data_IF_134888010421
#
_entry.id   IF_134888010421
#
_cell.length_a   1.000
_cell.length_b   1.000
_cell.length_c   1.000
_cell.angle_alpha   90.00
_cell.angle_beta   90.00
_cell.angle_gamma   90.00
#
_symmetry.space_group_name_H-M   'P 1'
#
loop_
_entity.id
_entity.type
_entity.pdbx_description
1 polymer ?
#
# COMPACT_ATOMS: atom_id res chain seq x y z
N UNK A 1 3.72 -6.58 -2.59
CA UNK A 1 5.51 -7.06 -3.14
C UNK A 1 6.22 -7.34 -1.85
N UNK A 2 6.71 -8.76 -1.32
CA UNK A 2 7.25 -8.54 0.18
C UNK A 2 8.97 -7.95 -0.15
N UNK A 3 9.38 -7.32 0.47
CA UNK A 3 10.56 -6.54 0.37
C UNK A 3 11.76 -7.25 -0.12
N UNK A 4 12.09 -8.64 0.67
CA UNK A 4 12.90 -9.36 -0.21
C UNK A 4 13.06 -10.13 -1.41
N UNK A 5 11.33 -10.04 -1.97
CA UNK A 5 11.63 -10.33 -3.69
C UNK A 5 12.10 -8.92 -4.15
N UNK A 6 11.54 -8.17 -3.85
CA UNK A 6 11.74 -6.37 -4.38
C UNK A 6 13.25 -5.90 -4.84
N UNK A 7 13.96 -6.32 -3.57
CA UNK A 7 15.59 -6.19 -3.20
C UNK A 7 16.47 -7.63 -3.88
N UNK A 8 15.62 -8.70 -4.24
CA UNK A 8 16.39 -10.10 -4.91
C UNK A 8 17.28 -10.47 -3.56
N UNK A 9 16.35 -10.18 -2.15
CA UNK A 9 17.30 -10.37 -1.19
C UNK A 9 18.68 -9.66 -0.84
N UNK A 10 19.12 -8.63 -1.59
CA UNK A 10 20.00 -7.32 -1.18
C UNK A 10 19.27 -7.09 -0.14
N UNK A 11 20.06 -6.95 0.97
CA UNK A 11 19.70 -6.64 2.40
C UNK A 11 19.50 -4.74 2.32
N UNK A 12 18.43 -4.18 2.65
CA UNK A 12 18.55 -2.65 2.44
C UNK A 12 19.87 -2.60 3.40
N UNK A 13 20.54 -1.38 3.48
CA UNK A 13 21.42 -1.01 4.23
C UNK A 13 20.74 -0.20 5.75
N UNK A 14 21.54 -0.77 6.73
CA UNK A 14 21.26 -0.60 8.17
C UNK A 14 20.26 -1.62 8.89
N UNK A 15 20.32 -2.50 9.10
CA UNK A 15 19.86 -3.76 10.27
C UNK A 15 18.64 -3.17 11.18
N UNK A 16 17.71 -2.55 10.65
CA UNK A 16 16.18 -2.52 10.34
C UNK A 16 15.11 -3.44 10.70
N UNK A 17 14.96 -3.86 11.75
CA UNK A 17 14.12 -5.03 12.30
C UNK A 17 13.17 -4.81 11.23
N UNK A 18 12.40 -3.50 10.72
CA UNK A 18 11.14 -4.24 9.54
C UNK A 18 11.27 -4.70 8.40
N UNK A 19 12.43 -5.07 7.55
CA UNK A 19 12.98 -5.43 6.43
C UNK A 19 11.88 -6.58 6.06
N UNK A 20 12.10 -7.93 7.23
CA UNK A 20 11.54 -8.96 7.29
C UNK A 20 9.87 -8.99 7.16
N UNK A 21 8.96 -8.04 8.07
CA UNK A 21 7.49 -7.73 7.48
C UNK A 21 7.09 -6.54 6.84
N UNK A 22 8.55 -5.78 5.72
CA UNK A 22 8.13 -4.76 4.96
C UNK A 22 7.55 -5.14 3.75
N UNK A 23 6.25 -5.02 3.07
CA UNK A 23 5.70 -5.46 2.17
C UNK A 23 5.96 -4.15 1.32
N UNK A 24 6.21 -4.10 0.21
CA UNK A 24 5.52 -2.35 -1.29
C UNK A 24 4.29 -2.81 -1.59
N UNK A 25 3.95 -1.43 -1.69
CA UNK A 25 3.08 -1.51 -2.72
C UNK A 25 3.21 -1.54 -4.17
N UNK A 26 3.07 -2.17 -5.23
CA UNK A 26 3.09 -2.23 -6.12
C UNK A 26 2.76 -0.76 -7.10
N UNK A 27 3.57 0.14 -8.02
CA UNK A 27 3.51 1.29 -8.65
C UNK A 27 2.19 1.41 -9.45
N UNK A 28 2.51 0.48 -10.46
CA UNK A 28 1.54 0.35 -11.81
C UNK A 28 0.35 0.08 -11.17
N UNK A 29 0.15 -0.74 -10.70
CA UNK A 29 -1.15 -1.45 -9.80
C UNK A 29 -1.73 -0.20 -8.82
N UNK A 30 -0.95 0.17 -8.34
CA UNK A 30 -1.06 1.13 -7.46
C UNK A 30 -2.32 2.68 -8.49
N UNK A 31 -1.80 2.73 -9.35
CA UNK A 31 -1.94 3.92 -10.50
C UNK A 31 -3.51 3.49 -10.93
N UNK A 32 -3.11 1.73 -11.54
CA UNK A 32 -4.37 0.53 -12.61
C UNK A 32 -4.95 0.17 -11.69
N UNK A 33 -5.65 0.26 -10.99
CA UNK A 33 -5.90 -1.18 -10.14
C UNK A 33 -6.31 -2.13 -11.07
N UNK A 34 -5.74 -3.38 -10.79
CA UNK A 34 -6.48 -4.70 -11.17
C UNK A 34 -7.70 -4.96 -10.36
N UNK A 35 -8.63 -5.50 -11.72
CA UNK A 35 -9.55 -6.04 -10.99
C UNK A 35 -9.85 -7.51 -10.76
N UNK A 36 -9.80 -8.04 -9.73
CA UNK A 36 -10.18 -9.49 -9.56
C UNK A 36 -10.98 -10.22 -9.04
N UNK A 37 -11.67 -11.08 -9.61
CA UNK A 37 -12.86 -11.78 -8.74
C UNK A 37 -12.91 -12.17 -7.66
N UNK A 38 -13.85 -11.77 -6.82
CA UNK A 38 -13.94 -12.15 -5.28
C UNK A 38 -13.99 -13.64 -5.23
N UNK A 39 -14.31 -14.11 -6.00
CA UNK A 39 -14.20 -15.69 -5.82
C UNK A 39 -12.78 -16.68 -5.75
N UNK A 40 -11.53 -15.66 -6.63
CA UNK A 40 -10.25 -16.19 -6.69
C UNK A 40 -9.84 -16.16 -5.16
N UNK A 41 -9.74 -14.54 -4.35
CA UNK A 41 -9.50 -14.59 -3.21
C UNK A 41 -10.13 -14.73 -1.86
N UNK A 42 -11.58 -15.82 -1.98
CA UNK A 42 -12.44 -16.12 -0.90
C UNK A 42 -11.48 -16.79 -0.04
N UNK A 43 -10.80 -18.02 -0.43
CA UNK A 43 -10.16 -19.00 -0.17
C UNK A 43 -8.67 -18.98 0.43
N UNK A 44 -7.93 -17.41 -0.05
CA UNK A 44 -6.60 -17.70 0.26
C UNK A 44 -6.32 -17.17 1.71
N UNK A 45 -5.14 -17.06 2.50
CA UNK A 45 -5.00 -16.76 3.54
C UNK A 45 -4.53 -15.73 3.80
N UNK A 46 -5.73 -14.82 4.71
CA UNK A 46 -5.50 -13.35 4.94
C UNK A 46 -4.12 -13.32 6.36
N UNK A 47 -3.36 -12.33 5.60
CA UNK A 47 -2.89 -11.44 6.67
C UNK A 47 -2.79 -9.77 6.64
N UNK A 48 -2.86 -9.02 7.59
CA UNK A 48 -2.99 -7.69 7.82
C UNK A 48 -2.37 -6.89 7.11
N UNK A 49 -2.20 -5.62 6.67
CA UNK A 49 -1.05 -5.27 6.11
C UNK A 49 -1.24 -3.55 6.62
N UNK A 50 -0.55 -2.70 7.29
CA UNK A 50 -0.61 -1.37 7.75
C UNK A 50 -0.36 -0.38 6.85
N UNK A 51 -0.82 0.28 6.70
CA UNK A 51 -0.40 1.65 5.58
C UNK A 51 0.04 2.76 6.50
N UNK A 52 0.82 3.71 5.80
CA UNK A 52 1.44 4.53 6.64
C UNK A 52 2.59 5.86 5.68
N UNK A 53 2.91 6.36 6.15
CA UNK A 53 4.20 7.05 5.53
C UNK A 53 5.30 6.80 6.56
N UNK A 54 5.26 6.56 7.44
CA UNK A 54 6.41 5.78 8.87
C UNK A 54 5.66 5.13 9.63
N UNK A 55 6.73 4.42 10.40
CA UNK A 55 6.32 3.52 11.25
C UNK A 55 5.65 3.71 12.65
N UNK A 56 6.22 4.94 13.01
CA UNK A 56 5.51 5.77 13.86
C UNK A 56 4.54 6.16 13.95
N UNK A 57 3.77 6.74 12.37
CA UNK A 57 2.91 7.08 12.04
C UNK A 57 1.57 5.59 11.56
N UNK A 58 2.03 4.84 12.09
CA UNK A 58 1.15 3.54 11.46
C UNK A 58 1.02 2.72 13.04
N UNK A 59 1.87 2.97 13.83
CA UNK A 59 1.33 2.65 15.42
C UNK A 59 1.52 3.96 16.38
N UNK A 60 1.06 5.11 15.87
CA UNK A 60 0.20 5.99 16.67
C UNK A 60 -1.09 5.77 17.20
N UNK A 61 -1.06 5.85 18.60
CA UNK A 61 -2.36 5.88 19.26
C UNK A 61 -2.30 3.76 18.99
N UNK A 62 -1.86 3.21 19.02
CA UNK A 62 -1.86 1.88 19.28
C UNK A 62 -1.95 1.48 20.63
N UNK A 63 -2.36 0.03 21.32
CA UNK A 63 -1.64 -0.25 22.74
C UNK A 63 -0.28 -1.12 22.26
N UNK A 64 0.43 -1.38 23.03
CA UNK A 64 1.26 -2.36 23.11
C UNK A 64 1.32 -3.89 22.51
N UNK A 65 0.26 -4.36 22.61
CA UNK A 65 -0.45 -5.65 22.56
C UNK A 65 -0.53 -5.70 20.99
N UNK A 66 -1.17 -4.47 20.37
CA UNK A 66 -1.28 -4.19 19.32
C UNK A 66 -1.05 -4.13 18.03
N UNK A 67 0.34 -3.23 18.66
CA UNK A 67 2.08 -3.46 18.26
C UNK A 67 2.93 -4.73 18.10
N UNK A 68 2.73 -5.68 19.37
CA UNK A 68 3.38 -6.74 19.64
C UNK A 68 2.56 -7.79 18.38
N UNK A 69 1.53 -7.97 18.22
CA UNK A 69 0.18 -8.51 16.96
C UNK A 69 0.80 -8.15 15.54
N UNK A 70 0.98 -7.24 15.66
CA UNK A 70 1.77 -6.42 14.12
C UNK A 70 3.03 -7.43 13.96
N UNK A 71 3.93 -7.07 14.78
CA UNK A 71 5.03 -7.47 15.13
C UNK A 71 4.93 -9.15 14.29
N UNK A 72 4.53 -9.96 14.98
CA UNK A 72 4.24 -11.46 15.05
C UNK A 72 2.99 -11.94 13.20
N UNK A 73 2.39 -10.94 13.36
CA UNK A 73 1.42 -11.63 12.61
C UNK A 73 1.07 -10.96 11.30
N UNK A 74 1.35 -9.51 11.26
CA UNK A 74 1.37 -8.73 10.62
C UNK A 74 2.44 -7.80 9.16
N UNK A 75 1.80 -7.33 8.15
CA UNK A 75 2.94 -6.50 7.75
C UNK A 75 2.83 -4.91 7.58
N UNK A 76 3.72 -4.15 7.29
CA UNK A 76 3.76 -3.13 7.01
C UNK A 76 3.87 -2.52 5.82
N UNK A 77 3.34 -1.59 5.35
CA UNK A 77 4.24 -0.96 3.73
C UNK A 77 3.76 0.46 3.70
N UNK A 78 4.92 1.15 3.94
CA UNK A 78 5.41 2.46 3.62
C UNK A 78 5.78 3.10 2.42
N UNK A 79 5.74 3.21 1.76
CA UNK A 79 6.21 3.30 0.20
C UNK A 79 5.42 1.98 -0.88
N UNK A 80 5.60 2.69 -2.35
CA UNK A 80 5.37 1.86 -3.38
C UNK A 80 6.74 1.35 -3.76
N UNK A 81 7.08 0.74 -4.40
CA UNK A 81 7.96 -0.15 -5.43
C UNK A 81 7.27 -0.11 -7.00
N UNK A 82 8.02 0.52 -8.12
CA UNK A 82 8.18 0.30 -9.37
C UNK A 82 8.96 -0.53 -9.49
N UNK A 83 8.23 -1.88 -10.57
CA UNK A 83 9.26 -3.21 -10.52
C UNK A 83 9.87 -3.23 -12.13
N UNK A 84 9.33 -2.48 -13.31
CA UNK A 84 10.30 -1.96 -14.28
C UNK A 84 11.43 -1.10 -13.74
N UNK A 85 11.41 -0.10 -13.28
CA UNK A 85 12.63 0.55 -12.92
C UNK A 85 13.42 0.14 -11.86
N UNK A 86 12.96 -0.59 -10.57
CA UNK A 86 13.44 -1.36 -9.43
C UNK A 86 13.33 -0.38 -8.75
N UNK A 87 13.16 0.65 -8.51
CA UNK A 87 13.08 2.19 -7.43
C UNK A 87 11.84 2.37 -6.37
N UNK A 88 12.43 2.68 -5.27
CA UNK A 88 11.53 3.00 -4.20
C UNK A 88 10.55 4.29 -4.81
N UNK A 89 9.33 3.89 -4.55
CA UNK A 89 8.62 5.20 -5.31
C UNK A 89 7.21 5.65 -3.98
N UNK A 90 6.83 7.03 -3.49
CA UNK A 90 5.82 7.13 -2.70
C UNK A 90 4.56 6.32 -2.91
N UNK A 91 4.15 6.13 -1.52
CA UNK A 91 2.72 5.77 -0.77
C UNK A 91 1.85 6.60 -1.88
N UNK A 92 0.77 5.76 -2.47
CA UNK A 92 -0.34 6.78 -3.29
C UNK A 92 -1.10 6.91 -2.56
N UNK A 93 -1.98 8.36 -2.29
CA UNK A 93 -2.45 8.89 -1.38
C UNK A 93 -3.78 8.01 -0.25
N UNK A 94 -4.41 7.19 -1.34
CA UNK A 94 -5.84 6.79 -1.42
C UNK A 94 -5.20 5.66 -0.43
N UNK A 95 -4.18 4.93 -0.23
CA UNK A 95 -3.57 3.74 0.97
C UNK A 95 -3.47 4.35 2.12
N UNK A 96 -3.28 5.61 2.50
CA UNK A 96 -2.65 6.13 3.56
C UNK A 96 -3.24 6.95 4.00
N UNK A 97 -3.82 7.99 3.32
CA UNK A 97 -4.66 9.75 4.07
C UNK A 97 -5.85 8.81 4.04
N UNK A 98 -6.19 9.53 5.59
CA UNK A 98 -7.49 9.31 6.17
C UNK A 98 -8.19 9.96 5.27
N UNK A 99 -9.89 9.35 5.79
CA UNK A 99 -10.99 10.52 4.79
C UNK A 99 -11.24 11.70 4.44
N UNK A 100 -10.73 12.45 5.19
CA UNK A 100 -10.83 13.90 5.85
C UNK A 100 -9.52 14.51 5.03
N UNK A 101 -8.61 13.71 4.62
CA UNK A 101 -7.77 14.46 4.05
C UNK A 101 -7.35 14.09 2.24
N UNK A 102 -8.48 13.30 2.26
CA UNK A 102 -8.78 12.79 0.68
C UNK A 102 -9.51 13.52 -0.32
N UNK A 103 -8.36 14.64 -1.11
CA UNK A 103 -9.29 15.75 -2.07
C UNK A 103 -10.31 14.76 -2.81
N UNK A 104 -11.80 15.24 -2.67
CA UNK A 104 -12.78 15.23 -3.56
C UNK A 104 -12.59 15.36 -5.13
N UNK A 105 -12.71 13.93 -5.66
CA UNK A 105 -12.25 14.33 -7.06
C UNK A 105 -13.83 13.89 -7.39
N UNK A 106 -14.26 15.53 -7.90
CA UNK A 106 -15.98 16.01 -8.68
C UNK A 106 -15.81 14.97 -9.92
N UNK A 107 -16.91 14.35 -9.96
CA UNK A 107 -16.28 13.48 -11.18
C UNK A 107 -16.68 14.74 -12.21
N UNK A 108 -16.07 14.01 -13.33
CA UNK A 108 -16.12 14.97 -15.00
C UNK A 108 -17.66 14.38 -15.28
N UNK A 109 -18.45 15.36 -15.12
CA UNK A 109 -19.70 15.48 -16.40
C UNK A 109 -19.56 15.23 -17.75
N UNK A 110 -20.07 13.28 -18.23
CA UNK A 110 -19.69 14.29 -19.30
C UNK A 110 -20.17 15.20 -20.56
N UNK A 111 -19.42 15.90 -21.14
CA UNK A 111 -19.81 16.66 -22.28
C UNK A 111 -20.03 15.84 -23.40
N UNK A 112 -21.41 15.18 -23.47
CA UNK A 112 -21.66 15.14 -24.77
C UNK A 112 -22.93 15.19 -25.29
N UNK A 113 -23.73 15.88 -24.57
CA UNK A 113 -24.62 16.17 -25.55
C UNK A 113 -24.95 18.01 -25.96
N UNK A 114 -23.76 18.65 -26.28
CA UNK A 114 -23.86 19.68 -26.67
C UNK A 114 -23.47 19.92 -28.59
N UNK A 115 -24.23 19.01 -29.72
CA UNK A 115 -23.60 18.71 -30.93
C UNK A 115 -25.31 18.10 -31.51
N UNK A 116 -26.50 18.77 -31.19
CA UNK A 116 -27.49 18.56 -31.73
C UNK A 116 -28.32 19.72 -31.20
N UNK A 117 -28.51 20.81 -31.98
CA UNK A 117 -29.61 21.89 -32.10
C UNK A 117 -29.01 22.69 -33.70
#
# INVERSE_FOLDING_TARGET
IPCRTATRGSFPLNGTYFQVNEVFADHESSLNPIDVPRAWLWNLPKRTVYFGTSIPTIFKGLTTEEIQYCFWRGFVCVRGFDQKERAPRPLRARLHFPASRLKQNKPKTDEKDKLKQ
#
